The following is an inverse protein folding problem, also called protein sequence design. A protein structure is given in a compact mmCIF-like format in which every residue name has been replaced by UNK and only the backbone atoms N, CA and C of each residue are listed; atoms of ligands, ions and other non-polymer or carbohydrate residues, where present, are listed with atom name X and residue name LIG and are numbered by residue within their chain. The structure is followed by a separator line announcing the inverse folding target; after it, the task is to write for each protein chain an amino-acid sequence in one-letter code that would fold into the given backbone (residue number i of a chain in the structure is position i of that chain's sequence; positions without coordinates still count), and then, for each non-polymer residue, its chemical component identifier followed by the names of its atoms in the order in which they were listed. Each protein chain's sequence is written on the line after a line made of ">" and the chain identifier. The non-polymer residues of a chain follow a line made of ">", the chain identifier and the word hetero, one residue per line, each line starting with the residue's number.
data_IF_024765927438
#
_entry.id   IF_024765927438
#
_cell.length_a   1.000
_cell.length_b   1.000
_cell.length_c   1.000
_cell.angle_alpha   90.00
_cell.angle_beta   90.00
_cell.angle_gamma   90.00
#
_symmetry.space_group_name_H-M   'P 1'
#
loop_
_entity.id
_entity.type
_entity.pdbx_description
1 polymer ?
#
# COMPACT_ATOMS: atom_id res chain seq x y z
N UNK A 1 -31.24 78.32 -44.15
CA UNK A 1 -32.21 77.30 -43.37
C UNK A 1 -31.41 76.35 -43.19
N UNK A 2 -30.07 76.16 -42.06
CA UNK A 2 -29.15 75.06 -42.00
C UNK A 2 -29.95 73.82 -41.09
N UNK A 3 -30.01 72.65 -41.49
CA UNK A 3 -29.97 71.17 -41.46
C UNK A 3 -28.79 70.78 -40.71
N UNK A 4 -28.84 70.57 -39.86
CA UNK A 4 -27.58 69.84 -39.18
C UNK A 4 -28.24 68.21 -38.68
N UNK A 5 -27.10 67.41 -39.55
CA UNK A 5 -27.78 66.00 -39.21
C UNK A 5 -26.73 65.38 -37.98
N UNK A 6 -27.39 64.91 -37.20
CA UNK A 6 -26.68 64.72 -35.95
C UNK A 6 -26.26 62.99 -36.49
N UNK A 7 -24.96 62.91 -36.54
CA UNK A 7 -24.89 61.09 -36.86
C UNK A 7 -23.78 60.90 -35.76
N UNK A 8 -24.41 59.49 -34.89
CA UNK A 8 -24.76 58.66 -34.08
C UNK A 8 -23.77 57.68 -34.20
N UNK A 9 -22.59 57.87 -33.88
CA UNK A 9 -21.44 56.37 -33.57
C UNK A 9 -22.04 55.31 -32.64
N UNK A 10 -22.72 54.13 -32.67
CA UNK A 10 -22.66 53.50 -31.59
C UNK A 10 -21.76 52.18 -31.79
N UNK A 11 -20.60 52.31 -30.64
CA UNK A 11 -19.56 51.71 -30.61
C UNK A 11 -19.99 50.65 -29.84
N UNK A 12 -20.19 49.29 -30.45
CA UNK A 12 -20.04 47.59 -30.07
C UNK A 12 -18.84 47.79 -29.54
N UNK A 13 -18.90 46.97 -28.55
CA UNK A 13 -17.68 46.60 -27.40
C UNK A 13 -18.25 45.09 -27.48
N UNK A 14 -17.76 44.62 -28.15
CA UNK A 14 -17.49 43.05 -28.20
C UNK A 14 -16.79 42.63 -26.76
N UNK A 15 -17.65 42.34 -26.03
CA UNK A 15 -16.73 41.29 -24.79
C UNK A 15 -17.01 39.63 -25.23
N UNK A 16 -15.60 39.68 -25.78
CA UNK A 16 -15.05 37.94 -25.74
C UNK A 16 -15.06 37.55 -24.39
N UNK A 17 -16.01 36.92 -23.94
CA UNK A 17 -16.48 36.15 -22.68
C UNK A 17 -15.61 34.86 -22.65
N UNK A 18 -13.98 34.89 -22.62
CA UNK A 18 -13.70 33.63 -22.50
C UNK A 18 -14.22 32.49 -21.47
N UNK A 19 -14.96 32.10 -21.95
CA UNK A 19 -15.36 30.28 -21.43
C UNK A 19 -14.37 29.67 -20.54
N UNK A 20 -14.00 29.91 -19.51
CA UNK A 20 -13.24 29.24 -18.70
C UNK A 20 -13.66 27.52 -18.92
N UNK A 21 -13.23 26.60 -19.57
CA UNK A 21 -13.83 25.61 -20.06
C UNK A 21 -13.14 24.75 -18.71
N UNK A 22 -14.28 24.38 -17.83
CA UNK A 22 -14.27 23.82 -16.60
C UNK A 22 -13.29 22.27 -17.08
N UNK A 23 -12.32 22.05 -16.29
CA UNK A 23 -11.73 21.01 -16.29
C UNK A 23 -12.80 19.89 -16.42
N UNK A 24 -12.49 18.77 -17.54
CA UNK A 24 -13.24 17.59 -17.15
C UNK A 24 -12.74 16.91 -15.60
N UNK A 25 -13.96 16.37 -15.20
CA UNK A 25 -13.90 16.09 -13.78
C UNK A 25 -13.15 14.42 -13.58
N UNK A 26 -12.13 14.27 -13.20
CA UNK A 26 -11.74 13.15 -13.42
C UNK A 26 -11.71 12.44 -12.12
N UNK A 27 -12.13 10.78 -11.85
CA UNK A 27 -12.28 10.15 -10.80
C UNK A 27 -11.45 8.98 -10.55
N UNK A 28 -10.84 9.16 -9.39
CA UNK A 28 -9.49 7.97 -9.17
C UNK A 28 -10.04 7.43 -7.98
N UNK A 29 -9.77 6.13 -7.90
CA UNK A 29 -10.10 5.29 -7.16
C UNK A 29 -9.10 4.46 -6.69
N UNK A 30 -8.55 4.50 -5.55
CA UNK A 30 -7.47 3.96 -5.37
C UNK A 30 -7.40 2.90 -4.04
N UNK A 31 -7.15 1.67 -4.20
CA UNK A 31 -7.22 0.48 -3.64
C UNK A 31 -6.11 0.28 -2.50
N UNK A 32 -6.97 -0.03 -1.24
CA UNK A 32 -6.11 0.32 -0.25
C UNK A 32 -5.90 -1.39 0.94
N UNK A 33 -6.76 -1.54 1.85
CA UNK A 33 -6.45 -2.64 2.77
C UNK A 33 -7.38 -2.21 4.27
N UNK A 34 -7.33 -3.12 4.99
CA UNK A 34 -7.79 -3.03 6.47
C UNK A 34 -7.80 -1.75 6.77
N UNK A 35 -8.58 -1.21 7.37
CA UNK A 35 -8.83 0.49 8.13
C UNK A 35 -7.80 0.59 8.99
N UNK A 36 -7.63 -0.67 10.25
CA UNK A 36 -6.55 -0.48 11.13
C UNK A 36 -5.06 -0.34 10.32
N UNK A 37 -5.22 -0.79 9.33
CA UNK A 37 -3.64 -0.76 8.22
C UNK A 37 -2.94 0.34 7.88
N UNK A 38 -1.29 0.16 7.57
CA UNK A 38 -1.05 1.73 6.76
C UNK A 38 -1.52 1.55 5.48
N UNK A 39 -1.55 0.64 4.57
CA UNK A 39 -2.45 0.88 3.51
C UNK A 39 -3.51 2.01 3.38
N UNK A 40 -4.21 2.04 4.16
CA UNK A 40 -5.13 2.78 4.55
C UNK A 40 -4.95 4.09 4.35
N UNK A 41 -4.31 4.40 5.48
CA UNK A 41 -3.46 5.72 5.84
C UNK A 41 -2.67 6.00 3.87
N UNK A 42 -2.16 5.32 3.45
CA UNK A 42 -1.61 5.67 2.44
C UNK A 42 -2.31 6.25 0.97
N UNK A 43 -3.37 5.21 1.15
CA UNK A 43 -4.45 6.11 -0.31
C UNK A 43 -5.15 6.98 0.11
N UNK A 44 -5.38 7.67 1.63
CA UNK A 44 -6.16 8.72 1.98
C UNK A 44 -5.41 9.98 2.21
N UNK A 45 -3.65 9.40 2.60
CA UNK A 45 -3.11 10.36 2.14
C UNK A 45 -2.89 11.02 0.86
N UNK A 46 -2.63 9.84 -0.14
CA UNK A 46 -3.06 10.33 -1.64
C UNK A 46 -3.98 11.52 -1.63
N UNK A 47 -4.80 11.17 -1.92
CA UNK A 47 -6.65 11.62 -2.48
C UNK A 47 -6.83 12.80 -1.28
N UNK A 48 -6.34 12.86 0.14
CA UNK A 48 -5.98 14.10 0.54
C UNK A 48 -5.31 14.80 -0.21
N UNK A 49 -4.57 14.74 -0.89
CA UNK A 49 -3.11 15.59 -1.44
C UNK A 49 -3.49 15.95 -2.35
N UNK A 50 -3.70 14.76 -3.64
CA UNK A 50 -4.74 14.88 -4.88
C UNK A 50 -6.24 16.09 -4.64
N UNK A 51 -6.88 15.91 -3.77
CA UNK A 51 -8.05 16.83 -3.67
C UNK A 51 -8.11 17.64 -3.41
N UNK A 52 -7.16 18.60 -2.94
CA UNK A 52 -6.39 19.97 -2.74
C UNK A 52 -6.61 20.36 -4.18
N UNK A 53 -5.96 19.73 -5.27
CA UNK A 53 -5.33 20.78 -6.16
C UNK A 53 -6.62 20.21 -7.16
N UNK A 54 -7.73 19.70 -6.75
CA UNK A 54 -9.30 19.47 -7.77
C UNK A 54 -9.75 20.93 -7.94
N UNK A 55 -9.44 21.98 -8.09
CA UNK A 55 -9.88 23.32 -8.28
C UNK A 55 -9.13 23.84 -9.63
N UNK A 56 -7.88 23.23 -10.04
CA UNK A 56 -6.91 23.35 -10.93
C UNK A 56 -7.19 21.62 -12.01
N UNK A 57 -6.92 21.11 -11.38
CA UNK A 57 -6.64 19.47 -12.12
C UNK A 57 -8.20 18.73 -12.30
N UNK A 58 -9.20 19.31 -11.79
CA UNK A 58 -10.29 18.42 -12.21
C UNK A 58 -10.65 17.35 -11.38
N UNK A 59 -8.91 16.73 -10.85
CA UNK A 59 -9.11 15.58 -10.44
C UNK A 59 -9.47 14.99 -9.02
N UNK A 60 -10.61 14.25 -9.15
CA UNK A 60 -11.42 13.56 -7.40
C UNK A 60 -10.73 11.85 -7.37
N UNK A 61 -10.14 12.11 -5.84
CA UNK A 61 -9.60 11.31 -5.68
C UNK A 61 -10.53 10.07 -4.28
N UNK A 62 -10.77 8.97 -4.53
CA UNK A 62 -11.53 7.85 -3.64
C UNK A 62 -10.16 6.57 -2.75
N UNK A 63 -9.95 6.57 -2.05
CA UNK A 63 -9.73 5.06 -1.05
C UNK A 63 -10.36 4.46 -0.61
N UNK A 64 -11.06 3.86 -0.97
CA UNK A 64 -11.82 2.55 -0.37
C UNK A 64 -10.98 1.46 0.73
N UNK A 65 -11.48 1.28 1.95
CA UNK A 65 -10.72 -0.30 2.51
C UNK A 65 -11.32 -1.51 1.47
N UNK A 66 -10.25 -2.07 1.23
CA UNK A 66 -9.93 -3.39 0.50
C UNK A 66 -9.77 -5.01 1.08
N UNK A 67 -9.18 -5.86 0.77
CA UNK A 67 -9.00 -7.22 0.62
C UNK A 67 -7.07 -7.07 1.22
N UNK A 68 -6.65 -5.89 0.00
CA UNK A 68 -5.10 -5.67 0.39
C UNK A 68 -4.32 -6.62 -1.11
N UNK A 69 -3.28 -6.27 -1.13
CA UNK A 69 -2.38 -6.41 -2.21
C UNK A 69 -2.98 -7.40 -3.26
N UNK A 70 -3.24 -8.64 -3.38
CA UNK A 70 -3.51 -9.57 -4.07
C UNK A 70 -5.46 -8.38 -4.87
N UNK A 71 -5.69 -8.40 -4.06
CA UNK A 71 -7.44 -7.84 -4.42
C UNK A 71 -7.14 -6.50 -4.81
N UNK A 72 -6.35 -5.55 -4.64
CA UNK A 72 -6.31 -4.42 -5.35
C UNK A 72 -5.56 -4.83 -6.90
N UNK A 73 -4.42 -5.72 -6.60
CA UNK A 73 -4.34 -5.73 -8.56
C UNK A 73 -4.97 -6.29 -9.36
N UNK A 74 -5.68 -7.63 -8.59
CA UNK A 74 -7.02 -7.85 -9.37
C UNK A 74 -7.64 -6.83 -10.17
N UNK A 75 -8.21 -5.96 -9.15
CA UNK A 75 -9.03 -4.70 -9.51
C UNK A 75 -8.58 -4.04 -10.15
N UNK A 76 -7.34 -3.66 -9.94
CA UNK A 76 -6.39 -2.86 -11.18
C UNK A 76 -6.47 -3.13 -12.73
N UNK A 77 -6.27 -4.75 -12.51
CA UNK A 77 -6.41 -5.84 -13.92
C UNK A 77 -7.74 -5.96 -14.59
N UNK A 78 -8.89 -5.38 -13.80
CA UNK A 78 -9.95 -5.82 -14.20
C UNK A 78 -10.54 -4.62 -14.62
N UNK A 79 -10.01 -3.64 -14.42
CA UNK A 79 -10.26 -1.54 -14.77
C UNK A 79 -11.56 -1.33 -13.95
N UNK A 80 -11.42 -1.86 -12.86
CA UNK A 80 -12.54 -1.20 -11.30
C UNK A 80 -11.76 -0.69 -10.35
N UNK A 81 -10.61 -0.58 -9.90
CA UNK A 81 -9.84 0.76 -9.68
C UNK A 81 -8.49 1.07 -10.75
N UNK A 82 -8.15 2.56 -10.29
CA UNK A 82 -7.07 3.38 -11.30
C UNK A 82 -6.26 2.99 -10.74
N UNK A 83 -5.55 2.49 -9.25
CA UNK A 83 -4.52 2.66 -8.37
C UNK A 83 -4.32 1.91 -7.18
N UNK A 84 -3.62 1.48 -6.72
CA UNK A 84 -3.42 0.77 -5.37
C UNK A 84 -2.16 0.39 -4.55
N UNK A 85 -2.48 -0.15 -3.75
CA UNK A 85 -1.01 -0.40 -2.77
C UNK A 85 -1.33 -2.05 -2.23
N UNK A 86 0.07 -2.21 -2.69
CA UNK A 86 0.24 -3.52 -2.99
C UNK A 86 1.88 -4.09 -2.42
N UNK A 87 1.81 -5.07 -1.71
CA UNK A 87 3.49 -5.57 -1.39
C UNK A 87 4.50 -5.74 -3.10
N UNK A 88 5.62 -5.48 -2.75
CA UNK A 88 6.55 -5.50 -3.97
C UNK A 88 6.75 -7.15 -3.71
N UNK A 89 6.41 -8.18 -3.52
CA UNK A 89 6.69 -8.96 -3.80
C UNK A 89 5.20 -9.33 -4.96
N UNK A 90 4.16 -9.66 -4.34
CA UNK A 90 2.68 -9.34 -5.14
C UNK A 90 3.22 -8.69 -6.69
N UNK A 91 3.72 -7.32 -6.35
CA UNK A 91 3.83 -6.32 -7.49
C UNK A 91 4.54 -7.71 -8.34
N UNK A 92 5.53 -7.90 -8.00
CA UNK A 92 6.68 -8.89 -8.67
C UNK A 92 5.82 -10.23 -9.12
N UNK A 93 5.15 -11.36 -8.53
CA UNK A 93 4.05 -11.74 -8.70
C UNK A 93 3.20 -11.66 -9.92
N UNK A 94 2.42 -10.68 -9.83
CA UNK A 94 1.46 -10.15 -10.62
C UNK A 94 1.72 -10.02 -11.86
N UNK A 95 3.09 -8.91 -12.23
CA UNK A 95 3.64 -8.31 -13.25
C UNK A 95 4.47 -9.65 -14.09
N UNK A 96 5.41 -10.67 -13.38
CA UNK A 96 5.86 -11.70 -14.14
C UNK A 96 5.17 -13.31 -14.19
N UNK A 97 3.80 -12.86 -13.83
CA UNK A 97 3.28 -14.03 -14.06
C UNK A 97 3.75 -15.17 -12.94
N UNK A 98 4.57 -15.26 -12.26
CA UNK A 98 4.73 -16.28 -11.17
C UNK A 98 3.49 -17.23 -10.74
N UNK A 99 3.53 -18.14 -10.51
CA UNK A 99 2.15 -19.27 -9.94
C UNK A 99 1.99 -18.77 -8.73
N UNK A 100 2.46 -17.85 -7.96
CA UNK A 100 1.94 -17.28 -6.28
C UNK A 100 0.66 -16.68 -6.52
N UNK A 101 0.59 -15.82 -8.18
CA UNK A 101 -0.33 -15.12 -8.53
C UNK A 101 -1.47 -15.52 -9.33
N UNK A 102 -2.30 -16.17 -8.49
CA UNK A 102 -3.42 -16.93 -9.90
C UNK A 102 -4.13 -16.48 -10.73
N UNK A 103 -4.24 -14.79 -10.30
CA UNK A 103 -4.89 -14.42 -11.44
C UNK A 103 -4.09 -14.15 -12.77
N UNK A 104 -3.16 -14.62 -12.90
CA UNK A 104 -2.08 -15.16 -14.37
C UNK A 104 -1.57 -13.49 -14.22
N UNK A 105 -0.43 -13.73 -15.48
CA UNK A 105 0.28 -12.63 -15.53
C UNK A 105 -0.70 -11.14 -15.97
N UNK A 106 0.05 -10.23 -15.49
CA UNK A 106 -0.39 -9.06 -15.86
C UNK A 106 0.11 -7.75 -16.26
N UNK A 107 0.84 -8.04 -17.44
CA UNK A 107 2.05 -7.37 -18.30
C UNK A 107 1.98 -5.56 -18.27
N UNK A 108 0.29 -5.38 -18.18
CA UNK A 108 0.25 -3.66 -18.47
C UNK A 108 0.52 -3.32 -16.52
N UNK A 109 0.69 -3.89 -15.73
CA UNK A 109 1.11 -3.65 -14.56
C UNK A 109 1.96 -2.38 -14.37
N UNK A 110 2.06 -1.30 -14.01
CA UNK A 110 3.29 -0.13 -13.77
C UNK A 110 3.17 -0.17 -12.03
N UNK A 111 4.74 -0.12 -11.38
CA UNK A 111 4.95 0.67 -10.67
C UNK A 111 4.97 2.25 -10.64
N UNK A 112 4.58 3.03 -9.62
CA UNK A 112 4.15 4.56 -9.65
C UNK A 112 5.61 4.78 -8.37
N UNK A 113 5.51 4.62 -7.17
CA UNK A 113 6.47 4.66 -6.21
C UNK A 113 6.42 3.35 -5.00
N UNK A 114 7.31 3.20 -4.11
CA UNK A 114 7.22 2.56 -2.87
C UNK A 114 7.40 3.71 -2.05
N UNK A 115 6.73 3.11 -0.57
CA UNK A 115 6.30 4.09 0.41
C UNK A 115 7.41 2.86 1.52
N UNK A 116 6.20 2.46 2.92
CA UNK A 116 6.99 2.40 3.76
C UNK A 116 7.59 0.78 3.80
N UNK A 117 8.71 0.04 4.54
CA UNK A 117 9.13 -1.22 4.64
C UNK A 117 7.64 -1.86 5.48
N UNK A 118 7.86 -3.04 4.95
CA UNK A 118 6.72 -4.23 5.83
C UNK A 118 6.96 -5.00 6.75
N UNK A 119 7.91 -5.17 7.31
CA UNK A 119 7.99 -6.62 8.61
C UNK A 119 6.73 -7.43 8.76
N UNK A 120 7.01 -9.01 8.12
CA UNK A 120 6.03 -10.08 8.41
C UNK A 120 6.46 -10.52 9.84
N UNK A 121 4.95 -9.84 10.69
CA UNK A 121 5.10 -9.66 11.89
C UNK A 121 4.12 -10.89 12.61
N UNK A 122 4.41 -11.22 13.54
CA UNK A 122 3.79 -12.47 14.11
C UNK A 122 3.48 -11.48 15.79
N UNK A 123 2.55 -11.70 15.88
CA UNK A 123 1.94 -11.73 17.25
C UNK A 123 1.28 -12.79 18.26
N UNK A 124 1.79 -13.43 19.32
CA UNK A 124 1.41 -14.42 20.29
C UNK A 124 0.84 -13.59 21.33
N UNK A 125 -0.24 -14.54 21.70
CA UNK A 125 -0.40 -14.31 22.86
C UNK A 125 0.45 -15.09 24.01
N UNK A 126 0.85 -14.20 25.22
CA UNK A 126 1.69 -15.00 26.17
C UNK A 126 1.70 -16.07 27.11
N UNK A 127 0.14 -16.85 26.67
CA UNK A 127 -0.30 -17.93 27.17
C UNK A 127 -0.33 -19.27 26.09
N UNK A 128 -0.19 -18.49 25.21
CA UNK A 128 0.45 -19.41 23.96
C UNK A 128 1.53 -20.38 23.99
N UNK A 129 2.29 -20.36 24.25
CA UNK A 129 3.61 -20.68 24.69
C UNK A 129 4.35 -20.69 22.77
N UNK A 130 4.24 -19.94 22.63
CA UNK A 130 4.52 -19.29 20.82
C UNK A 130 5.89 -18.41 21.43
N UNK A 131 6.79 -18.89 21.13
CA UNK A 131 8.48 -18.11 20.91
C UNK A 131 9.16 -17.80 19.99
N UNK A 132 9.05 -18.71 19.18
CA UNK A 132 9.79 -19.19 17.58
C UNK A 132 8.33 -19.50 16.57
N UNK A 133 8.48 -19.12 15.22
CA UNK A 133 7.71 -19.18 14.23
C UNK A 133 7.33 -20.70 13.88
N UNK A 134 8.43 -21.69 14.46
CA UNK A 134 7.71 -22.87 14.41
C UNK A 134 7.07 -23.14 15.36
N UNK A 135 6.97 -22.53 16.53
CA UNK A 135 6.01 -22.78 17.72
C UNK A 135 4.49 -22.79 17.24
N UNK A 136 3.78 -22.14 15.62
CA UNK A 136 2.91 -21.62 15.87
C UNK A 136 1.85 -22.97 15.44
N UNK A 137 2.76 -24.41 14.96
CA UNK A 137 2.17 -25.45 14.61
C UNK A 137 1.48 -26.02 15.77
N UNK A 138 0.23 -26.53 15.56
CA UNK A 138 -0.88 -27.06 16.61
C UNK A 138 -1.46 -25.56 17.47
N UNK A 139 -0.99 -24.62 17.13
CA UNK A 139 -1.60 -23.42 17.75
C UNK A 139 -3.14 -23.25 16.33
N UNK A 140 -3.87 -21.94 17.31
CA UNK A 140 -4.59 -21.42 16.44
C UNK A 140 -4.53 -20.12 15.65
N UNK A 141 -3.72 -19.86 14.33
CA UNK A 141 -3.42 -18.79 13.72
C UNK A 141 -4.45 -17.77 13.06
N UNK A 142 -4.40 -16.79 13.18
CA UNK A 142 -4.63 -15.88 12.03
C UNK A 142 -3.66 -15.96 10.57
N UNK A 143 -3.75 -16.16 9.91
CA UNK A 143 -2.98 -16.39 8.70
C UNK A 143 -2.99 -15.19 7.55
N UNK A 144 -4.31 -14.10 7.78
CA UNK A 144 -4.77 -13.42 6.78
C UNK A 144 -5.90 -13.86 6.15
N UNK A 145 -6.64 -12.95 5.33
CA UNK A 145 -7.72 -12.36 4.31
C UNK A 145 -7.19 -13.76 3.38
N UNK A 146 -8.33 -13.99 2.55
CA UNK A 146 -7.88 -14.45 0.79
C UNK A 146 -7.93 -13.35 0.62
N UNK A 147 -7.04 -12.66 -0.86
CA UNK A 147 -6.96 -11.62 -1.37
C UNK A 147 -5.69 -10.85 -0.95
N UNK A 148 -5.10 -10.76 0.64
CA UNK A 148 -4.19 -10.04 1.21
C UNK A 148 -2.71 -10.71 1.17
N UNK A 149 -2.55 -9.27 0.82
CA UNK A 149 -0.55 -9.75 0.84
C UNK A 149 -0.17 -10.58 1.53
N UNK A 150 -0.21 -10.40 3.40
CA UNK A 150 -0.03 -11.52 4.20
C UNK A 150 -0.33 -12.59 4.50
N UNK A 151 -1.64 -13.18 3.48
CA UNK A 151 -1.95 -14.13 3.37
C UNK A 151 -1.03 -14.55 2.35
N UNK A 152 -0.62 -14.43 1.35
CA UNK A 152 0.05 -14.85 0.21
C UNK A 152 1.28 -15.12 0.91
N UNK A 153 2.05 -13.76 1.09
CA UNK A 153 3.67 -14.16 1.92
C UNK A 153 3.50 -15.38 3.03
N UNK A 154 2.38 -16.10 4.04
CA UNK A 154 2.24 -16.63 4.39
C UNK A 154 2.36 -18.05 4.16
N UNK A 155 1.58 -18.00 3.05
CA UNK A 155 1.68 -19.01 2.06
C UNK A 155 3.04 -19.77 1.55
N UNK A 156 3.80 -18.68 0.63
CA UNK A 156 5.02 -18.44 0.52
C UNK A 156 5.83 -19.57 1.71
N UNK A 157 5.97 -18.53 3.37
CA UNK A 157 6.64 -19.65 4.02
C UNK A 157 5.97 -21.03 4.52
N UNK A 158 4.98 -21.22 3.91
CA UNK A 158 4.34 -22.58 4.67
C UNK A 158 4.80 -23.50 3.51
N UNK A 159 4.95 -22.99 1.97
CA UNK A 159 5.24 -23.97 0.55
C UNK A 159 7.23 -24.10 1.28
N UNK A 160 7.84 -23.15 1.72
CA UNK A 160 9.44 -23.31 2.19
C UNK A 160 9.27 -23.86 3.11
N UNK A 161 8.68 -24.01 4.32
CA UNK A 161 8.79 -24.86 5.39
C UNK A 161 8.48 -26.45 5.24
N UNK A 162 7.92 -26.63 3.95
CA UNK A 162 6.64 -28.18 4.20
C UNK A 162 5.48 -28.16 4.72
N UNK A 163 4.70 -26.59 5.40
CA UNK A 163 3.30 -26.59 5.92
C UNK A 163 2.30 -26.32 5.35
N UNK A 164 1.29 -27.27 5.88
CA UNK A 164 -0.19 -27.23 5.24
C UNK A 164 -0.89 -26.24 6.27
N UNK A 165 -2.21 -26.52 6.06
CA UNK A 165 -2.89 -25.75 6.87
C UNK A 165 -3.28 -27.15 8.05
N UNK A 166 -3.11 -28.24 8.03
CA UNK A 166 -3.37 -28.92 8.68
C UNK A 166 -2.68 -29.22 9.59
N UNK A 167 -1.08 -28.68 10.03
CA UNK A 167 -0.46 -28.17 10.67
C UNK A 167 -1.04 -27.03 11.69
N UNK A 168 -1.66 -26.37 11.58
CA UNK A 168 -2.61 -25.64 12.53
C UNK A 168 -3.86 -25.81 13.30
N UNK A 169 -3.64 -25.86 14.91
CA UNK A 169 -5.05 -26.48 15.30
C UNK A 169 -6.50 -25.30 14.54
N UNK A 170 -5.87 -24.31 13.90
CA UNK A 170 -7.00 -23.44 12.99
C UNK A 170 -6.36 -22.61 12.66
N UNK A 171 -6.65 -22.62 11.18
CA UNK A 171 -5.89 -21.53 10.04
C UNK A 171 -7.05 -21.00 9.71
N UNK A 172 -7.20 -19.58 10.78
CA UNK A 172 -8.38 -18.36 10.46
C UNK A 172 -7.84 -17.62 9.58
N UNK A 173 -9.25 -17.10 9.14
CA UNK A 173 -8.48 -16.28 7.68
C UNK A 173 -9.43 -14.70 8.00
N UNK A 174 -9.17 -14.19 9.29
CA UNK A 174 -9.91 -12.52 9.37
C UNK A 174 -9.23 -11.81 9.15
N UNK A 175 -9.71 -10.68 8.45
CA UNK A 175 -9.65 -9.38 7.80
C UNK A 175 -8.46 -8.83 8.84
N UNK A 176 -7.54 -7.81 8.55
CA UNK A 176 -7.22 -7.37 9.86
C UNK A 176 -7.56 -6.41 10.86
N UNK A 177 -8.70 -5.82 10.31
CA UNK A 177 -9.26 -5.16 11.24
C UNK A 177 -10.44 -6.35 12.60
N UNK A 178 -10.26 -7.19 12.33
CA UNK A 178 -11.13 -8.43 13.27
C UNK A 178 -10.15 -9.10 13.76
N UNK A 179 -8.51 -9.43 13.69
CA UNK A 179 -7.49 -10.17 14.15
C UNK A 179 -7.67 -9.83 15.46
N UNK A 180 -7.22 -8.73 15.73
CA UNK A 180 -7.66 -8.27 17.50
C UNK A 180 -8.25 -8.44 18.38
N UNK A 181 -9.51 -8.09 17.89
CA UNK A 181 -10.70 -8.80 18.55
C UNK A 181 -10.61 -10.15 19.16
N UNK A 182 -10.21 -11.03 17.70
CA UNK A 182 -10.56 -11.85 17.89
C UNK A 182 -9.56 -12.91 18.92
N UNK A 183 -8.20 -12.10 18.75
CA UNK A 183 -6.82 -12.64 19.62
C UNK A 183 -7.80 -12.57 21.54
N UNK A 184 -8.01 -11.19 21.57
CA UNK A 184 -8.82 -10.66 22.79
C UNK A 184 -9.88 -11.89 23.55
N UNK A 185 -10.80 -12.28 22.33
CA UNK A 185 -11.68 -13.47 22.54
C UNK A 185 -11.04 -14.52 22.81
N UNK A 186 -9.92 -15.06 22.89
CA UNK A 186 -9.22 -15.99 22.91
C UNK A 186 -9.93 -17.07 21.44
N UNK A 187 -9.98 -16.46 20.47
CA UNK A 187 -10.46 -17.30 19.65
C UNK A 187 -8.94 -17.97 18.71
N UNK A 188 -8.21 -17.02 18.75
CA UNK A 188 -6.71 -17.17 18.19
C UNK A 188 -5.96 -17.03 19.31
N UNK A 189 -4.56 -18.10 19.09
CA UNK A 189 -3.33 -17.80 19.52
C UNK A 189 -2.45 -16.95 19.37
N UNK A 190 -2.95 -16.75 17.99
CA UNK A 190 -0.99 -15.59 17.20
C UNK A 190 -1.87 -14.81 15.71
N UNK A 191 -0.92 -14.06 15.67
CA UNK A 191 -1.83 -12.98 14.50
C UNK A 191 -0.61 -13.07 13.70
N UNK A 192 -0.66 -13.32 12.14
CA UNK A 192 0.07 -12.46 11.27
C UNK A 192 -0.31 -11.58 10.66
N UNK A 193 0.98 -10.43 10.92
CA UNK A 193 0.31 -9.49 9.50
C UNK A 193 1.96 -8.69 9.08
N UNK A 194 1.37 -8.47 7.89
CA UNK A 194 2.75 -8.12 6.59
C UNK A 194 2.31 -6.65 7.00
N UNK A 195 3.15 -5.86 7.22
CA UNK A 195 2.26 -4.24 7.62
C UNK A 195 3.41 -3.11 7.87
N UNK A 196 3.19 -1.78 7.29
CA UNK A 196 4.37 -0.83 8.08
C UNK A 196 4.00 -0.78 9.94
N UNK A 197 5.00 0.13 10.21
CA UNK A 197 5.03 -0.08 11.88
C UNK A 197 5.02 1.34 12.13
N UNK A 198 4.68 2.16 13.00
CA UNK A 198 4.09 1.44 13.98
C UNK A 198 2.22 0.54 13.86
N UNK A 199 1.57 -0.07 13.73
CA UNK A 199 -0.01 -0.40 13.55
C UNK A 199 -0.74 -0.29 14.07
N UNK A 200 -1.92 0.07 13.74
CA UNK A 200 -2.61 0.12 14.30
C UNK A 200 -3.72 -1.39 15.12
N UNK A 201 -3.58 -2.37 14.48
CA UNK A 201 -4.31 -3.79 14.32
C UNK A 201 -3.05 -4.50 15.56
N UNK A 202 -1.95 -4.01 15.77
CA UNK A 202 -0.97 -4.67 15.99
C UNK A 202 -0.85 -4.25 17.80
N UNK A 203 -1.12 -2.96 17.38
CA UNK A 203 -1.63 -1.90 18.79
C UNK A 203 -2.60 -2.14 19.36
N UNK A 204 -3.57 -2.22 19.13
CA UNK A 204 -4.96 -2.70 19.40
C UNK A 204 -4.84 -4.38 20.31
N UNK A 205 -4.17 -5.48 19.70
CA UNK A 205 -3.50 -6.79 20.10
C UNK A 205 -3.24 -6.55 21.16
N UNK A 206 -2.11 -5.93 21.34
CA UNK A 206 -0.66 -5.79 22.24
C UNK A 206 -1.43 -5.28 23.83
N UNK A 207 -2.67 -3.81 23.52
CA UNK A 207 -3.18 -3.39 24.44
C UNK A 207 -4.19 -4.14 24.83
N UNK A 208 -4.62 -4.80 24.24
CA UNK A 208 -6.18 -5.84 24.48
C UNK A 208 -5.62 -6.57 25.35
N UNK A 209 -5.33 -7.47 24.52
CA UNK A 209 -4.35 -8.75 25.17
C UNK A 209 -2.83 -8.56 25.66
N UNK A 210 -2.47 -9.81 26.59
CA UNK A 210 -1.42 -9.71 26.97
C UNK A 210 -0.71 -10.69 26.03
N UNK A 211 0.21 -9.94 24.82
CA UNK A 211 0.46 -10.72 23.61
C UNK A 211 2.24 -9.97 23.56
N UNK A 212 3.01 -10.37 22.73
CA UNK A 212 4.37 -10.01 22.84
C UNK A 212 4.71 -10.60 20.66
N UNK A 213 5.41 -10.03 20.31
CA UNK A 213 5.82 -10.16 18.82
C UNK A 213 7.22 -11.16 19.10
N UNK A 214 6.63 -11.75 17.77
CA UNK A 214 7.70 -13.74 17.56
C UNK A 214 8.78 -13.45 16.68
N UNK A 215 10.03 -13.32 16.78
CA UNK A 215 11.06 -13.46 15.70
C UNK A 215 11.01 -14.31 14.44
N UNK A 216 10.60 -13.72 13.05
CA UNK A 216 10.88 -14.81 12.56
C UNK A 216 12.07 -14.93 11.33
N UNK A 217 13.09 -15.67 11.90
CA UNK A 217 14.18 -16.15 11.79
C UNK A 217 15.00 -17.49 11.42
N UNK A 218 15.76 -17.73 10.76
CA UNK A 218 16.83 -19.28 10.65
C UNK A 218 16.87 -19.27 9.37
N UNK A 219 17.72 -20.18 9.06
CA UNK A 219 17.99 -20.51 7.71
C UNK A 219 17.34 -20.43 6.43
N UNK A 220 15.73 -20.96 6.75
CA UNK A 220 14.84 -20.70 5.68
C UNK A 220 14.17 -19.49 5.39
N UNK A 221 14.45 -18.89 6.36
CA UNK A 221 14.16 -17.03 6.30
C UNK A 221 15.46 -16.47 5.37
N UNK A 222 16.73 -16.96 5.90
CA UNK A 222 17.82 -16.19 4.95
C UNK A 222 17.73 -16.96 3.58
N UNK A 223 17.17 -17.89 2.77
CA UNK A 223 17.34 -18.09 1.97
C UNK A 223 16.42 -17.84 0.97
N UNK A 224 15.02 -17.60 1.93
CA UNK A 224 14.22 -16.88 0.62
C UNK A 224 14.35 -15.33 0.88
N UNK A 225 14.95 -14.49 1.49
CA UNK A 225 15.62 -13.37 1.29
C UNK A 225 17.05 -13.26 0.52
N UNK A 226 17.81 -14.02 0.53
CA UNK A 226 19.00 -14.61 -0.66
C UNK A 226 18.52 -14.82 -1.83
N UNK A 227 17.10 -15.34 -2.15
CA UNK A 227 16.68 -15.61 -3.40
C UNK A 227 15.74 -14.97 -4.27
N UNK A 228 15.44 -13.92 -3.60
CA UNK A 228 14.24 -12.98 -3.81
C UNK A 228 14.35 -11.30 -3.56
N UNK A 229 14.50 -10.50 -4.76
CA UNK A 229 15.32 -9.44 -4.61
C UNK A 229 13.82 -8.29 -3.79
N UNK A 230 12.72 -8.77 -3.51
CA UNK A 230 11.79 -8.23 -3.32
C UNK A 230 11.72 -8.59 -1.53
N UNK A 231 12.08 -9.42 -0.84
CA UNK A 231 12.30 -9.72 0.67
C UNK A 231 13.81 -8.83 1.11
N UNK A 232 13.62 -8.48 1.94
CA UNK A 232 14.82 -7.90 3.40
C UNK A 232 14.25 -8.35 4.70
N UNK A 233 15.54 -8.77 5.55
CA UNK A 233 16.20 -8.70 6.46
C UNK A 233 14.97 -7.33 7.24
N UNK A 234 14.46 -7.43 8.03
CA UNK A 234 13.88 -6.25 8.97
C UNK A 234 13.94 -6.71 10.41
N UNK A 235 13.98 -5.36 11.09
CA UNK A 235 13.74 -5.31 12.56
C UNK A 235 12.18 -4.46 12.84
N UNK A 236 11.53 -4.78 13.47
CA UNK A 236 10.15 -4.12 14.13
C UNK A 236 11.23 -3.62 15.77
N UNK A 237 10.95 -2.20 15.87
CA UNK A 237 12.28 -1.87 17.52
C UNK A 237 11.37 -1.89 19.13
N UNK A 238 11.78 -2.59 19.51
CA UNK A 238 11.46 -2.64 20.71
C UNK A 238 10.94 -1.98 21.37
N UNK A 239 10.08 -1.75 22.12
CA UNK A 239 9.46 -0.73 23.19
C UNK A 239 8.08 -0.04 22.16
N UNK A 240 8.28 -0.47 20.86
CA UNK A 240 7.20 0.01 19.77
C UNK A 240 5.77 -0.31 20.06
N UNK A 241 5.37 -1.75 21.17
CA UNK A 241 4.47 -2.77 21.18
C UNK A 241 4.63 -3.13 22.85
N UNK A 242 3.76 -2.86 23.53
CA UNK A 242 3.40 -3.40 24.88
C UNK A 242 3.58 -4.89 24.55
N UNK A 243 4.51 -5.86 25.92
CA UNK A 243 4.85 -7.07 25.88
C UNK A 243 6.23 -7.18 25.04
N UNK A 244 6.82 -5.64 24.39
CA UNK A 244 7.65 -6.33 23.24
C UNK A 244 8.78 -5.36 24.12
N UNK A 245 9.37 -5.50 24.35
CA UNK A 245 10.66 -4.35 24.93
C UNK A 245 12.12 -4.51 24.19
N UNK A 246 12.30 -5.87 23.53
CA UNK A 246 13.93 -6.15 22.46
C UNK A 246 12.93 -5.73 21.61
N UNK A 247 14.27 -5.64 20.44
CA UNK A 247 14.34 -5.47 18.93
C UNK A 247 13.76 -6.81 18.09
N UNK A 248 12.73 -7.05 17.16
CA UNK A 248 12.59 -8.03 16.73
C UNK A 248 12.72 -8.57 15.78
N UNK A 249 13.60 -9.39 15.16
CA UNK A 249 13.73 -9.73 13.80
C UNK A 249 13.28 -10.75 12.87
N UNK A 250 13.02 -10.11 12.04
CA UNK A 250 12.12 -10.48 10.72
C UNK A 250 12.87 -10.27 9.29
N UNK A 251 12.14 -10.79 8.77
CA UNK A 251 12.18 -10.25 7.10
C UNK A 251 10.79 -9.75 7.02
N UNK A 252 11.17 -8.59 5.46
CA UNK A 252 9.81 -8.45 5.14
C UNK A 252 9.71 -7.85 3.38
N UNK A 253 8.67 -6.87 2.96
CA UNK A 253 8.36 -6.57 2.04
C UNK A 253 8.82 -4.67 1.77
N UNK A 254 8.53 -4.28 0.91
CA UNK A 254 7.96 -2.69 0.85
C UNK A 254 6.73 -2.84 0.43
N UNK A 255 5.69 -1.66 0.93
CA UNK A 255 4.82 -1.02 0.08
C UNK A 255 4.84 -0.50 -1.23
N UNK A 256 4.60 -0.78 -2.00
CA UNK A 256 4.31 -0.15 -3.51
C UNK A 256 3.01 0.57 -4.19
N UNK A 257 3.42 1.28 -4.32
CA UNK A 257 1.90 1.98 -5.17
C UNK A 257 1.90 1.27 -6.49
N UNK A 258 0.89 1.02 -7.07
CA UNK A 258 0.85 0.36 -8.27
C UNK A 258 -0.28 0.91 -9.27
N UNK A 259 -0.26 0.70 -10.57
CA UNK A 259 -1.47 1.49 -11.94
C UNK A 259 -1.67 -0.02 -12.73
N UNK A 260 -1.95 0.57 -13.76
CA UNK A 260 -1.97 -0.08 -15.29
C UNK A 260 -1.55 1.01 -15.84
N UNK A 261 -1.24 0.23 -16.88
CA UNK A 261 -0.63 1.34 -17.95
C UNK A 261 -1.62 1.84 -18.82
N UNK A 262 -2.78 1.34 -18.61
CA UNK A 262 -4.07 2.30 -19.47
C UNK A 262 -4.61 3.15 -18.41
N UNK A 263 -4.00 3.83 -17.42
CA UNK A 263 -4.16 5.05 -16.92
C UNK A 263 -3.42 6.29 -17.82
N UNK A 264 -4.53 7.05 -17.91
CA UNK A 264 -3.91 7.86 -18.65
C UNK A 264 -1.83 8.72 -18.13
N UNK A 265 -1.47 8.82 -18.54
CA UNK A 265 0.03 9.97 -18.05
C UNK A 265 -0.06 10.83 -17.41
N UNK A 266 -0.66 11.50 -18.02
CA UNK A 266 -1.32 12.97 -16.98
C UNK A 266 -1.84 12.81 -15.80
N UNK A 267 -2.96 11.66 -15.57
CA UNK A 267 -3.54 11.10 -14.18
C UNK A 267 -2.44 11.09 -13.33
N UNK A 268 -1.51 10.19 -13.85
CA UNK A 268 -0.83 9.62 -12.57
C UNK A 268 0.46 10.44 -12.76
N UNK A 269 1.16 11.53 -13.37
CA UNK A 269 1.69 12.31 -13.30
C UNK A 269 1.41 13.58 -12.08
N UNK A 270 0.02 13.71 -12.29
CA UNK A 270 -0.39 14.74 -11.06
C UNK A 270 -0.66 14.21 -9.81
N UNK A 271 -1.02 13.02 -9.97
CA UNK A 271 -0.72 12.09 -8.44
C UNK A 271 0.56 12.04 -7.62
N UNK A 272 1.50 11.46 -8.85
CA UNK A 272 2.69 11.92 -8.01
C UNK A 272 3.13 13.05 -8.02
N UNK A 273 2.94 14.15 -8.84
CA UNK A 273 3.48 15.87 -8.22
C UNK A 273 2.70 16.27 -6.97
N UNK A 274 1.55 15.70 -6.92
CA UNK A 274 0.70 16.01 -5.69
C UNK A 274 0.90 15.57 -4.40
N UNK A 275 1.88 14.09 -4.39
CA UNK A 275 3.00 13.42 -3.37
C UNK A 275 3.89 13.98 -3.54
N UNK A 276 4.96 14.48 -4.06
CA UNK A 276 6.06 14.78 -4.40
C UNK A 276 6.66 16.18 -4.12
N UNK A 277 5.37 16.67 -4.58
CA UNK A 277 5.66 18.67 -4.23
C UNK A 277 4.68 18.76 -3.09
N UNK A 278 4.29 17.99 -2.07
CA UNK A 278 4.47 17.64 -0.75
C UNK A 278 4.62 17.02 0.19
N UNK A 279 6.37 16.34 -0.39
CA UNK A 279 6.51 15.43 -0.02
C UNK A 279 6.97 15.40 1.89
N UNK A 280 7.31 16.57 2.43
CA UNK A 280 7.52 16.68 4.02
C UNK A 280 6.23 16.32 4.95
N UNK A 281 5.03 17.09 3.79
CA UNK A 281 3.95 17.13 4.10
C UNK A 281 3.43 15.45 4.69
N UNK A 282 3.32 14.98 3.44
CA UNK A 282 3.31 13.27 3.31
C UNK A 282 3.88 12.85 4.44
N UNK A 283 5.67 12.77 4.23
CA UNK A 283 5.68 11.87 5.49
C UNK A 283 5.18 12.68 7.05
N UNK A 284 4.65 13.47 7.37
CA UNK A 284 3.92 13.38 8.41
C UNK A 284 2.74 13.28 8.98
N UNK A 285 1.99 12.24 7.70
CA UNK A 285 0.93 12.07 8.18
C UNK A 285 0.86 10.57 8.72
N UNK A 286 1.79 10.15 8.69
CA UNK A 286 2.00 8.56 9.72
C UNK A 286 3.60 8.33 9.73
N UNK A 287 3.87 8.10 11.39
CA UNK A 287 4.68 7.53 11.22
C UNK A 287 5.60 6.56 10.37
N UNK A 288 4.68 5.82 10.03
CA UNK A 288 5.60 4.97 9.28
C UNK A 288 6.86 5.84 7.75
N UNK A 289 6.03 6.73 7.63
CA UNK A 289 6.46 7.61 6.08
C UNK A 289 7.71 8.43 7.03
N UNK A 290 7.79 8.83 7.96
CA UNK A 290 8.52 9.58 9.05
C UNK A 290 10.04 9.40 7.98
N UNK A 291 11.02 8.28 7.80
CA UNK A 291 12.10 7.80 7.00
C UNK A 291 12.08 7.70 5.52
N UNK A 292 11.18 8.04 5.19
CA UNK A 292 11.25 8.38 3.46
C UNK A 292 11.80 8.43 2.94
N UNK A 293 12.60 8.78 2.06
CA UNK A 293 13.34 10.04 0.99
C UNK A 293 13.18 9.44 -0.58
N UNK A 294 13.00 10.67 -1.25
CA UNK A 294 12.41 10.96 -3.05
C UNK A 294 13.35 9.17 -3.77
N UNK A 295 14.63 9.24 -3.02
CA UNK A 295 15.47 8.82 -3.92
C UNK A 295 14.96 6.86 -3.78
N UNK A 296 14.73 6.68 -2.38
CA UNK A 296 14.64 5.35 -2.39
C UNK A 296 12.79 4.88 -2.64
N UNK A 297 11.98 6.04 -2.45
CA UNK A 297 10.40 5.77 -3.20
C UNK A 297 10.74 5.36 -4.86
N UNK A 298 11.55 5.84 -5.51
CA UNK A 298 11.67 5.99 -7.06
C UNK A 298 12.27 4.93 -7.04
N UNK A 299 12.99 4.04 -6.49
CA UNK A 299 14.49 3.33 -7.02
C UNK A 299 14.51 1.88 -6.14
N UNK A 300 13.59 1.70 -5.10
CA UNK A 300 13.35 0.41 -3.92
C UNK A 300 12.45 -0.06 -4.33
N UNK A 301 12.25 -1.44 -4.39
CA UNK A 301 10.92 -2.29 -4.43
C UNK A 301 9.97 -2.22 -5.78
N UNK A 302 10.04 -1.56 -6.29
CA UNK A 302 9.92 -1.28 -7.92
C UNK A 302 9.73 -2.38 -9.00
N UNK A 303 9.52 -3.72 -8.86
CA UNK A 303 9.77 -4.73 -9.62
C UNK A 303 9.23 -4.73 -10.66
N UNK A 304 8.27 -3.99 -11.19
CA UNK A 304 6.97 -3.70 -12.48
C UNK A 304 7.97 -2.58 -13.10
N UNK A 305 8.21 -2.56 -14.35
CA UNK A 305 8.64 -1.03 -14.83
C UNK A 305 7.62 0.38 -14.70
N UNK A 306 7.75 1.53 -14.63
CA UNK A 306 7.53 2.57 -14.05
C UNK A 306 6.66 3.26 -15.07
N UNK A 307 5.37 3.62 -14.41
CA UNK A 307 4.50 4.21 -15.35
C UNK A 307 5.13 5.53 -15.97
N UNK A 308 4.58 5.42 -17.48
CA UNK A 308 5.13 6.82 -18.24
C UNK A 308 4.61 8.49 -17.22
N UNK A 309 3.45 8.23 -17.05
CA UNK A 309 3.46 9.32 -16.23
C UNK A 309 3.99 9.47 -14.85
N UNK A 310 4.73 9.08 -14.47
CA UNK A 310 5.69 8.53 -13.04
C UNK A 310 6.88 9.32 -13.90
N UNK A 311 7.45 8.30 -14.40
CA UNK A 311 8.28 8.71 -15.23
C UNK A 311 8.73 10.31 -15.41
N UNK A 312 8.13 10.79 -16.26
CA UNK A 312 8.21 12.28 -16.84
C UNK A 312 7.96 13.15 -15.36
N UNK A 313 7.84 12.73 -14.65
CA UNK A 313 7.93 13.96 -13.46
C UNK A 313 9.47 13.43 -12.95
N UNK A 314 9.82 12.55 -12.71
CA UNK A 314 10.77 12.31 -12.28
C UNK A 314 12.09 12.49 -12.68
N UNK A 315 11.83 12.52 -14.21
CA UNK A 315 13.20 13.40 -15.11
C UNK A 315 13.15 14.72 -15.25
N UNK A 316 11.84 15.34 -14.92
CA UNK A 316 11.91 17.14 -14.85
C UNK A 316 11.73 17.09 -13.38
N UNK A 317 12.41 16.81 -12.52
CA UNK A 317 12.77 16.94 -11.27
C UNK A 317 14.32 16.52 -11.15
N UNK A 318 15.32 15.50 -12.41
CA UNK A 318 16.37 15.07 -12.75
C UNK A 318 16.68 13.98 -11.77
N UNK A 319 15.53 13.07 -11.14
CA UNK A 319 15.75 11.68 -10.41
C UNK A 319 16.38 10.57 -11.43
N UNK A 320 16.10 10.79 -12.49
CA UNK A 320 16.11 9.40 -13.27
C UNK A 320 16.90 10.38 -14.73
N UNK A 321 17.40 9.52 -15.57
CA UNK A 321 17.63 9.66 -17.03
C UNK A 321 16.58 9.75 -18.10
#
# INVERSE_FOLDING_TARGET
>A
MLNFRKAAIAAAIALTGQSATAAEETFITIGTGGQTGVYYVVGQSICRLVNRNTAETGMKCTAPSTGGSVANINAIKAGDMDMGVAQSDWQYYAYNGSPQFEGGAFPDLRAVFSVHGEPFTVVARDDAGVTTFDDLKGKRVNIGNPGSGQRGTMEVLMEKLGWTLDDFALASELKSAEQAAAMGDNKVDAIIFTAGHPNGSIQEATTTTDAHLVPVVGPVIDALVADNPYYAKAVVPGGMYRGTDADVETFGVKATFVTSASVPDEVVYEVVKAVFDNFDRFKGLHPAFANLTEEAMISEGNSAPLHPGAEKYYRERGWIN
#
